data_IF_754691611654
#
_entry.id   IF_754691611654
#
_cell.length_a   1.000
_cell.length_b   1.000
_cell.length_c   1.000
_cell.angle_alpha   90.00
_cell.angle_beta   90.00
_cell.angle_gamma   90.00
#
_symmetry.space_group_name_H-M   'P 1'
#
loop_
_entity.id
_entity.type
_entity.pdbx_description
1 polymer ?
#
# COMPACT_ATOMS: atom_id res chain seq x y z
N UNK A 1 27.63 -17.56 9.22
CA UNK A 1 26.93 -16.87 8.41
C UNK A 1 25.87 -16.33 9.77
N UNK A 2 25.77 -15.44 10.26
CA UNK A 2 25.03 -14.45 11.13
C UNK A 2 23.46 -15.20 10.36
N UNK A 3 22.45 -15.44 11.29
CA UNK A 3 21.21 -15.41 10.90
C UNK A 3 20.90 -14.06 10.45
N UNK A 4 19.78 -14.22 8.86
CA UNK A 4 19.55 -13.05 8.04
C UNK A 4 18.11 -12.31 9.03
N UNK A 5 18.23 -11.47 8.95
CA UNK A 5 17.16 -10.28 10.17
C UNK A 5 15.98 -10.46 8.98
N UNK A 6 14.95 -9.91 9.73
CA UNK A 6 13.35 -10.04 8.63
C UNK A 6 13.04 -8.79 8.69
N UNK A 7 12.52 -8.77 7.21
CA UNK A 7 11.71 -7.17 6.69
C UNK A 7 10.62 -7.97 6.48
N UNK A 8 9.61 -7.16 7.11
CA UNK A 8 8.28 -8.12 7.07
C UNK A 8 7.60 -6.62 6.01
N UNK A 9 6.62 -7.10 5.16
CA UNK A 9 5.73 -6.52 3.82
C UNK A 9 4.42 -6.78 4.88
N UNK A 10 3.77 -5.55 4.55
CA UNK A 10 2.01 -5.94 4.65
C UNK A 10 1.86 -5.46 3.19
N UNK A 11 1.18 -5.98 2.85
CA UNK A 11 -0.17 -5.50 1.64
C UNK A 11 -1.04 -6.22 1.53
N UNK A 12 -2.05 -5.36 0.97
CA UNK A 12 -3.43 -5.66 0.91
C UNK A 12 -3.81 -6.58 -0.07
N UNK A 13 -3.50 -7.23 -1.33
CA UNK A 13 -3.36 -8.63 -2.26
C UNK A 13 -2.44 -9.08 -2.29
N UNK A 14 -2.73 -10.37 -3.41
CA UNK A 14 -1.80 -11.19 -3.36
C UNK A 14 -1.51 -10.72 -4.97
N UNK A 15 -1.82 -9.94 -5.35
CA UNK A 15 -1.41 -9.00 -6.73
C UNK A 15 -0.14 -8.34 -6.46
N UNK A 16 -0.54 -7.58 -5.03
CA UNK A 16 0.55 -7.05 -4.44
C UNK A 16 2.35 -7.41 -4.84
N UNK A 17 1.75 -8.94 -3.54
CA UNK A 17 3.11 -9.67 -3.69
C UNK A 17 3.51 -10.26 -4.78
N UNK A 18 2.56 -10.78 -5.94
CA UNK A 18 2.75 -11.43 -6.92
C UNK A 18 3.95 -10.14 -7.92
N UNK A 19 3.71 -8.90 -8.06
CA UNK A 19 4.57 -7.65 -8.62
C UNK A 19 5.83 -7.57 -7.79
N UNK A 20 5.74 -7.27 -6.84
CA UNK A 20 6.51 -6.72 -6.06
C UNK A 20 7.36 -7.79 -5.35
N UNK A 21 7.14 -9.16 -5.10
CA UNK A 21 7.97 -10.11 -4.06
C UNK A 21 9.19 -10.62 -4.79
N UNK A 22 9.64 -10.73 -5.98
CA UNK A 22 10.94 -10.60 -6.27
C UNK A 22 11.54 -9.51 -6.31
N UNK A 23 11.11 -8.31 -6.87
CA UNK A 23 11.85 -7.04 -6.53
C UNK A 23 12.47 -6.57 -5.15
N UNK A 24 11.79 -6.86 -3.83
CA UNK A 24 11.52 -6.63 -2.81
C UNK A 24 12.62 -7.59 -2.62
N UNK A 25 12.83 -8.91 -2.34
CA UNK A 25 13.90 -9.66 -2.42
C UNK A 25 14.93 -10.10 -2.63
N UNK A 26 15.40 -9.28 -4.01
CA UNK A 26 16.25 -9.13 -4.66
C UNK A 26 16.94 -7.54 -3.86
N UNK A 27 16.46 -7.09 -3.79
CA UNK A 27 16.97 -5.43 -3.16
C UNK A 27 17.43 -5.87 -1.63
N UNK A 28 16.41 -6.23 -0.50
CA UNK A 28 16.76 -6.92 0.86
C UNK A 28 17.28 -7.81 0.53
N UNK A 29 18.33 -8.62 -0.34
CA UNK A 29 18.85 -9.93 -0.38
C UNK A 29 19.51 -10.39 0.47
N UNK A 30 20.22 -9.51 1.40
CA UNK A 30 20.68 -9.50 3.20
C UNK A 30 20.14 -9.70 3.90
N UNK A 31 18.63 -9.86 3.52
CA UNK A 31 17.80 -10.26 4.87
C UNK A 31 16.41 -11.18 4.67
N UNK A 32 15.99 -11.63 5.34
CA UNK A 32 14.50 -12.40 5.14
C UNK A 32 13.61 -11.50 4.69
N UNK A 33 13.08 -11.48 3.50
CA UNK A 33 11.68 -10.84 3.25
C UNK A 33 10.34 -11.73 3.04
N UNK A 34 9.52 -11.10 4.22
CA UNK A 34 8.14 -12.27 4.21
C UNK A 34 6.88 -11.06 4.19
N UNK A 35 6.25 -11.42 3.39
CA UNK A 35 4.97 -10.92 3.07
C UNK A 35 3.87 -11.39 3.44
N UNK A 36 2.59 -10.39 4.27
CA UNK A 36 1.99 -10.14 4.72
C UNK A 36 0.79 -9.93 4.03
N UNK A 37 -0.02 -10.86 2.85
CA UNK A 37 -1.48 -10.26 2.36
C UNK A 37 -2.12 -11.12 3.01
N UNK A 38 -3.07 -9.31 3.47
CA UNK A 38 -4.31 -9.18 4.11
C UNK A 38 -5.33 -9.64 3.52
N UNK A 39 -5.58 -10.06 2.27
CA UNK A 39 -6.77 -9.92 1.65
C UNK A 39 -7.57 -9.16 2.24
N UNK A 40 -7.36 -7.58 1.45
CA UNK A 40 -8.34 -6.77 1.44
C UNK A 40 -7.83 -5.67 2.22
N UNK A 41 -8.21 -4.70 2.34
CA UNK A 41 -7.89 -3.48 3.65
C UNK A 41 -8.16 -3.83 4.67
N UNK A 42 -6.82 -3.51 5.63
CA UNK A 42 -6.61 -3.58 6.92
C UNK A 42 -7.30 -2.71 7.53
N UNK A 43 -7.66 -1.34 7.37
CA UNK A 43 -8.32 -0.34 7.59
C UNK A 43 -9.54 -0.39 7.64
N UNK A 44 -10.19 -0.54 6.40
CA UNK A 44 -11.67 -1.32 6.61
C UNK A 44 -12.64 -2.77 6.91
N UNK A 45 -11.57 -3.53 7.37
CA UNK A 45 -12.22 -4.92 7.85
C UNK A 45 -13.22 -4.25 9.38
N UNK A 46 -13.54 -5.41 9.71
CA UNK A 46 -14.68 -5.38 10.10
C UNK A 46 -14.90 -4.87 11.50
N UNK A 47 -15.26 -4.28 12.44
CA UNK A 47 -14.42 -3.62 13.61
C UNK A 47 -13.08 -3.29 13.77
N UNK A 48 -12.41 -2.64 12.27
CA UNK A 48 -11.11 -1.93 13.14
C UNK A 48 -11.54 -0.17 12.77
N UNK A 49 -10.52 -0.06 14.17
CA UNK A 49 -10.39 1.50 14.28
C UNK A 49 -9.40 2.53 14.45
N UNK A 50 -9.03 3.31 14.70
CA UNK A 50 -7.56 4.21 15.43
C UNK A 50 -7.32 3.30 16.28
N UNK A 51 -8.01 3.11 17.44
CA UNK A 51 -7.58 2.40 18.71
C UNK A 51 -7.19 1.20 18.17
N UNK A 52 -7.65 0.17 17.62
CA UNK A 52 -7.01 -0.86 17.24
C UNK A 52 -6.27 -1.64 16.32
N UNK A 53 -6.02 -1.08 15.11
CA UNK A 53 -5.28 -0.66 14.07
C UNK A 53 -3.78 -1.62 14.39
N UNK A 54 -3.21 -0.83 15.22
CA UNK A 54 -1.69 -1.17 15.64
C UNK A 54 -1.71 -2.71 16.21
N UNK A 55 -3.37 -2.84 17.16
CA UNK A 55 -3.11 -4.19 17.38
C UNK A 55 -3.11 -5.31 16.31
N UNK A 56 -4.24 -4.88 15.37
CA UNK A 56 -4.41 -5.66 14.03
C UNK A 56 -2.99 -5.83 13.19
N UNK A 57 -2.49 -5.10 13.45
CA UNK A 57 -1.03 -5.17 12.81
C UNK A 57 -0.13 -5.79 13.86
N UNK A 58 0.23 -6.17 14.72
CA UNK A 58 0.79 -6.67 15.65
C UNK A 58 -0.01 -8.08 15.95
N UNK A 59 -1.08 -8.39 15.31
CA UNK A 59 -1.62 -9.92 15.68
C UNK A 59 -0.88 -10.37 14.33
N UNK A 60 -0.67 -10.06 13.08
CA UNK A 60 -0.25 -10.32 12.04
C UNK A 60 1.31 -10.60 11.97
N UNK A 61 1.95 -9.58 12.62
CA UNK A 61 3.93 -9.77 13.25
C UNK A 61 3.78 -11.39 14.01
N UNK A 62 2.59 -11.46 15.17
CA UNK A 62 3.06 -12.76 15.71
C UNK A 62 2.50 -14.15 14.75
N UNK A 63 1.28 -14.00 13.95
CA UNK A 63 1.19 -14.62 13.05
C UNK A 63 2.17 -15.07 12.55
N UNK A 64 2.86 -14.20 11.73
CA UNK A 64 4.52 -14.66 11.06
C UNK A 64 5.13 -15.03 11.33
N UNK A 65 5.87 -14.63 13.05
CA UNK A 65 6.46 -15.15 14.06
C UNK A 65 6.33 -16.70 14.32
N UNK A 66 4.85 -16.96 14.68
CA UNK A 66 4.49 -18.53 14.93
C UNK A 66 4.71 -19.41 13.63
N UNK A 67 4.69 -19.19 12.69
CA UNK A 67 4.59 -19.74 11.17
C UNK A 67 6.27 -19.89 10.80
N UNK A 68 7.22 -19.26 10.90
CA UNK A 68 8.01 -19.29 10.54
C UNK A 68 9.22 -19.35 11.63
N UNK A 69 8.94 -19.32 12.97
CA UNK A 69 9.28 -19.91 14.40
C UNK A 69 10.47 -18.61 14.94
N UNK A 70 10.68 -17.16 13.88
CA UNK A 70 11.14 -15.97 14.29
C UNK A 70 10.89 -15.78 16.17
N UNK A 71 11.80 -15.01 16.38
CA UNK A 71 11.81 -14.28 17.78
C UNK A 71 11.44 -12.97 17.48
N UNK A 72 11.02 -11.87 18.43
CA UNK A 72 10.66 -10.67 18.17
C UNK A 72 12.57 -9.62 17.86
N UNK A 73 13.21 -10.10 17.99
CA UNK A 73 14.30 -9.24 18.14
C UNK A 73 15.06 -9.47 16.24
N UNK A 74 14.49 -10.54 16.09
CA UNK A 74 14.50 -10.97 14.52
C UNK A 74 14.13 -9.77 13.24
N UNK A 75 13.14 -8.90 13.80
CA UNK A 75 12.35 -8.26 13.21
C UNK A 75 13.25 -6.98 13.04
N UNK A 76 14.08 -6.44 11.79
CA UNK A 76 14.53 -5.23 11.96
C UNK A 76 13.60 -4.28 11.17
N UNK A 77 12.61 -4.05 10.56
CA UNK A 77 11.57 -3.50 9.27
C UNK A 77 10.08 -3.97 9.03
N UNK A 78 9.06 -3.35 9.61
CA UNK A 78 7.77 -3.41 8.45
C UNK A 78 7.81 -2.09 7.77
N UNK A 79 7.35 -2.98 6.77
CA UNK A 79 6.73 -1.97 5.43
C UNK A 79 5.20 -2.48 5.08
N UNK A 80 4.62 -1.16 5.34
CA UNK A 80 3.12 -1.54 4.63
C UNK A 80 2.96 -0.48 3.36
N UNK A 81 2.67 -1.28 2.29
CA UNK A 81 2.20 -0.48 1.24
C UNK A 81 0.14 -1.08 1.17
N UNK A 82 -0.18 0.12 0.85
CA UNK A 82 -1.33 1.06 0.98
C UNK A 82 -1.58 0.93 -0.10
N UNK A 83 -3.02 1.35 -0.80
CA UNK A 83 -3.66 1.77 -1.91
C UNK A 83 -4.22 2.73 -0.94
N UNK A 84 -4.63 4.02 -1.30
CA UNK A 84 -5.35 5.73 -0.95
C UNK A 84 -6.95 5.03 -1.19
N UNK A 85 -7.18 4.42 -2.39
CA UNK A 85 -8.95 5.07 -2.93
C UNK A 85 -9.03 5.94 -2.69
N UNK A 86 -8.51 6.71 -3.10
CA UNK A 86 -8.86 8.39 -3.86
C UNK A 86 -9.83 8.62 -2.22
N UNK A 87 -9.17 8.44 -0.66
CA UNK A 87 -9.76 9.09 0.24
C UNK A 87 -9.72 10.21 1.11
N UNK A 88 -8.54 11.17 0.09
CA UNK A 88 -8.74 12.45 0.55
C UNK A 88 -9.55 13.47 -0.59
N UNK A 89 -10.20 12.73 -1.13
CA UNK A 89 -10.36 14.05 -1.68
C UNK A 89 -11.93 14.50 -1.59
N UNK A 90 -12.58 16.20 -1.97
CA UNK A 90 -13.18 16.73 -1.61
C UNK A 90 -14.30 15.95 -1.77
N UNK A 91 -15.52 15.93 -0.81
CA UNK A 91 -16.99 15.39 -1.18
C UNK A 91 -17.84 15.45 -2.26
N UNK A 92 -17.48 16.93 -2.78
CA UNK A 92 -18.40 17.31 -3.83
C UNK A 92 -17.78 16.62 -5.02
N UNK A 93 -16.49 15.84 -5.18
CA UNK A 93 -16.49 15.35 -5.99
C UNK A 93 -16.32 13.52 -6.14
N UNK A 94 -17.17 13.15 -5.15
CA UNK A 94 -17.69 11.69 -4.85
C UNK A 94 -19.37 12.10 -5.32
N UNK A 95 -19.70 11.59 -6.64
CA UNK A 95 -21.03 12.06 -7.42
C UNK A 95 -21.33 10.62 -7.20
N UNK A 96 -23.14 10.26 -6.95
CA UNK A 96 -24.13 9.57 -7.23
C UNK A 96 -24.32 9.56 -8.37
N UNK A 97 -24.01 7.94 -8.98
CA UNK A 97 -24.11 7.96 -10.55
C UNK A 97 -24.80 6.29 -10.63
N UNK A 98 -25.38 5.32 -11.76
CA UNK A 98 -25.82 4.32 -11.84
C UNK A 98 -24.57 3.13 -11.95
N UNK A 99 -23.45 2.65 -11.44
CA UNK A 99 -23.06 2.11 -11.71
C UNK A 99 -22.77 0.68 -10.79
N UNK A 100 -22.44 -0.09 -10.81
CA UNK A 100 -22.43 -1.73 -10.10
C UNK A 100 -21.34 -0.96 -8.62
N UNK A 101 -20.29 -0.39 -9.17
CA UNK A 101 -19.37 -0.50 -8.10
C UNK A 101 -18.28 0.86 -8.45
N UNK A 102 -17.72 1.19 -7.40
CA UNK A 102 -16.70 2.24 -7.47
C UNK A 102 -16.15 2.88 -8.76
N UNK A 103 -16.10 3.94 -9.57
CA UNK A 103 -15.53 3.91 -11.00
C UNK A 103 -14.49 5.63 -10.80
N UNK A 104 -13.03 5.10 -10.61
CA UNK A 104 -12.32 5.97 -10.30
C UNK A 104 -12.02 7.21 -11.32
N UNK A 105 -12.09 8.38 -11.28
CA UNK A 105 -11.42 9.02 -12.09
C UNK A 105 -9.94 10.12 -11.89
N UNK A 106 -9.81 10.59 -12.60
CA UNK A 106 -8.19 11.49 -11.91
C UNK A 106 -9.74 13.02 -11.40
N UNK A 107 -10.63 13.25 -11.39
CA UNK A 107 -10.91 14.27 -10.50
C UNK A 107 -12.65 13.95 -9.96
N UNK A 108 -12.82 12.62 -10.07
CA UNK A 108 -14.04 12.46 -9.21
C UNK A 108 -13.89 10.68 -8.97
N UNK A 109 -14.99 10.26 -8.43
CA UNK A 109 -15.26 9.12 -8.13
C UNK A 109 -16.79 8.78 -8.26
N UNK A 110 -17.44 8.09 -9.65
CA UNK A 110 -18.48 7.86 -9.91
C UNK A 110 -19.16 6.80 -8.96
N UNK A 111 -20.01 6.59 -8.21
CA UNK A 111 -20.28 5.40 -6.85
C UNK A 111 -22.20 5.49 -7.18
N UNK A 112 -22.63 3.86 -6.69
CA UNK A 112 -24.03 3.99 -5.98
C UNK A 112 -24.30 4.50 -5.15
N UNK A 113 -23.66 5.09 -4.14
CA UNK A 113 -24.11 5.45 -2.64
C UNK A 113 -22.58 6.28 -2.06
N UNK A 114 -23.00 7.80 -2.10
CA UNK A 114 -21.61 8.66 -2.36
C UNK A 114 -21.90 8.42 -0.55
N UNK A 115 -22.62 8.42 0.33
CA UNK A 115 -22.65 8.78 1.64
C UNK A 115 -22.02 7.49 1.86
N UNK A 116 -22.00 6.37 1.58
CA UNK A 116 -21.24 5.10 2.29
C UNK A 116 -19.71 5.66 1.75
N UNK A 117 -19.24 6.15 0.49
CA UNK A 117 -17.58 6.40 0.54
C UNK A 117 -17.41 7.47 1.17
N UNK A 118 -17.57 8.52 1.57
CA UNK A 118 -17.67 9.81 2.11
C UNK A 118 -17.31 9.14 3.84
N UNK A 119 -18.16 8.26 4.36
CA UNK A 119 -17.89 7.63 5.38
C UNK A 119 -17.13 6.55 5.55
N UNK A 120 -16.13 5.63 4.89
CA UNK A 120 -15.55 5.11 4.41
C UNK A 120 -14.12 5.97 3.84
N UNK A 121 -14.07 6.86 3.50
CA UNK A 121 -12.88 8.01 3.41
C UNK A 121 -12.42 8.59 4.63
N UNK A 122 -13.44 9.01 5.54
CA UNK A 122 -13.11 9.50 6.59
C UNK A 122 -12.92 8.80 7.79
N UNK A 123 -13.14 7.50 7.46
CA UNK A 123 -12.17 6.46 8.41
C UNK A 123 -11.43 5.45 7.84
N UNK A 124 -10.47 5.60 6.90
CA UNK A 124 -9.24 5.11 6.24
C UNK A 124 -8.70 5.99 6.59
N UNK A 125 -8.88 7.63 5.90
CA UNK A 125 -8.19 8.28 6.48
C UNK A 125 -7.39 9.08 7.86
N UNK A 126 -8.66 8.88 8.80
CA UNK A 126 -8.26 8.80 9.52
C UNK A 126 -6.96 7.85 10.46
N UNK A 127 -7.49 6.65 9.89
CA UNK A 127 -6.39 5.57 10.22
C UNK A 127 -5.16 5.35 9.72
N UNK A 128 -5.00 5.89 8.69
CA UNK A 128 -3.75 5.94 7.60
C UNK A 128 -3.04 7.35 8.19
N UNK A 129 -3.97 8.21 8.66
CA UNK A 129 -3.26 9.80 9.32
C UNK A 129 -2.36 8.73 10.73
N UNK A 130 -3.28 7.87 11.83
CA UNK A 130 -2.63 7.87 12.94
C UNK A 130 -1.20 6.03 12.60
N UNK A 131 -1.50 5.36 11.47
CA UNK A 131 -0.24 4.79 10.77
C UNK A 131 0.50 5.18 10.14
N UNK A 132 0.36 6.26 9.67
CA UNK A 132 1.47 7.31 9.49
C UNK A 132 2.57 8.28 10.20
N UNK A 133 2.18 8.09 11.53
CA UNK A 133 2.57 8.79 12.88
C UNK A 133 3.21 7.65 13.89
N UNK A 134 2.62 6.71 13.44
CA UNK A 134 3.38 5.20 14.70
C UNK A 134 4.82 5.20 14.19
N UNK A 135 5.34 5.55 13.16
CA UNK A 135 6.91 4.91 13.50
C UNK A 135 7.43 3.74 13.66
N UNK A 136 7.16 3.11 14.75
CA UNK A 136 7.41 1.95 15.60
C UNK A 136 5.99 0.98 15.51
N UNK A 137 6.14 -0.76 15.41
CA UNK A 137 4.75 -1.36 15.94
C UNK A 137 5.84 -2.43 16.95
N UNK A 138 5.25 -2.09 18.50
CA UNK A 138 6.10 -3.13 19.02
C UNK A 138 7.39 -3.57 19.22
N UNK A 139 8.22 -1.88 19.07
CA UNK A 139 9.21 -1.44 18.77
C UNK A 139 10.00 -2.02 17.74
N UNK A 140 9.69 -2.75 16.77
CA UNK A 140 9.84 -2.38 15.26
C UNK A 140 9.63 -1.66 14.96
N UNK A 141 10.92 -0.76 13.75
CA UNK A 141 10.53 0.26 13.33
C UNK A 141 9.64 -0.01 12.17
N UNK A 142 8.78 0.69 11.96
CA UNK A 142 7.26 1.03 11.26
C UNK A 142 6.99 1.62 10.19
N UNK A 143 7.22 1.73 9.09
CA UNK A 143 6.74 2.91 8.22
C UNK A 143 5.28 2.30 6.71
N UNK A 144 5.01 3.43 6.29
CA UNK A 144 3.54 3.12 5.19
C UNK A 144 3.71 3.62 4.48
N UNK A 145 3.66 3.38 3.28
CA UNK A 145 4.02 2.93 1.83
C UNK A 145 2.81 3.51 1.07
N UNK A 146 2.25 4.50 0.21
CA UNK A 146 0.96 4.25 -0.73
C UNK A 146 0.99 4.33 -1.96
N UNK A 147 0.27 3.91 -2.63
CA UNK A 147 -0.33 4.01 -4.08
C UNK A 147 -1.11 4.76 -3.85
N UNK A 148 -1.48 5.98 -4.76
CA UNK A 148 -2.89 6.94 -5.43
C UNK A 148 -3.50 5.79 -5.82
N UNK A 149 -5.08 5.71 -5.82
CA UNK A 149 -6.03 5.37 -6.09
C UNK A 149 -5.91 3.69 -5.54
N UNK A 150 -5.19 2.88 -6.23
CA UNK A 150 -4.34 1.33 -6.43
C UNK A 150 -3.12 0.91 -6.85
N UNK A 151 -2.85 -0.05 -6.63
CA UNK A 151 -1.18 -0.60 -7.20
C UNK A 151 -1.93 -0.54 -8.89
N UNK A 152 -2.24 -0.91 -9.41
CA UNK A 152 -2.46 -0.91 -11.05
C UNK A 152 -2.49 0.03 -11.44
N UNK A 153 -3.09 1.29 -10.73
CA UNK A 153 -3.02 2.23 -11.60
C UNK A 153 -1.33 2.89 -11.49
N UNK A 154 -0.73 3.12 -10.31
CA UNK A 154 0.53 3.40 -10.30
C UNK A 154 1.32 2.29 -10.81
N UNK A 155 1.21 1.13 -11.47
CA UNK A 155 2.23 0.35 -11.78
C UNK A 155 1.80 0.36 -13.38
N UNK A 156 0.87 0.26 -14.05
CA UNK A 156 0.49 0.05 -15.18
C UNK A 156 -0.48 1.59 -16.05
N UNK A 157 -0.44 2.65 -15.36
CA UNK A 157 -1.24 3.53 -15.67
C UNK A 157 -2.90 3.11 -16.30
N UNK A 158 -3.24 2.33 -15.50
CA UNK A 158 -4.51 2.28 -15.61
C UNK A 158 -5.32 2.48 -14.83
N UNK A 159 -6.78 3.05 -14.90
CA UNK A 159 -7.45 3.49 -13.72
C UNK A 159 -9.31 3.14 -14.11
N UNK A 160 -8.80 1.75 -13.90
CA UNK A 160 -10.36 0.87 -13.93
C UNK A 160 -10.32 0.48 -12.78
N UNK A 161 -12.13 -0.21 -12.79
CA UNK A 161 -12.47 -1.51 -11.83
C UNK A 161 -11.26 -3.36 -12.63
N UNK A 162 -10.20 -3.87 -11.90
CA UNK A 162 -10.67 -4.81 -12.17
C UNK A 162 -10.60 -6.26 -12.23
N UNK A 163 -10.75 -7.07 -12.31
CA UNK A 163 -11.51 -8.38 -11.68
C UNK A 163 -9.94 -9.28 -11.55
N UNK A 164 -9.75 -9.85 -10.50
CA UNK A 164 -8.96 -11.12 -10.28
C UNK A 164 -7.84 -11.66 -10.89
N UNK A 165 -8.67 -11.99 -12.18
CA UNK A 165 -7.42 -12.56 -12.82
C UNK A 165 -6.76 -11.48 -13.72
N UNK A 166 -7.40 -9.96 -14.25
CA UNK A 166 -6.81 -9.22 -14.19
C UNK A 166 -5.44 -8.73 -13.69
N UNK A 167 -5.92 -8.32 -12.22
CA UNK A 167 -4.84 -8.17 -11.80
C UNK A 167 -3.88 -9.18 -11.43
N UNK A 168 -4.03 -10.28 -11.62
CA UNK A 168 -3.14 -11.52 -11.79
C UNK A 168 -1.89 -11.10 -12.82
N UNK A 169 -2.88 -11.20 -13.75
CA UNK A 169 -2.05 -11.73 -15.34
C UNK A 169 -1.27 -9.81 -15.30
N UNK A 170 -1.14 -9.01 -14.95
CA UNK A 170 -0.75 -8.00 -14.63
C UNK A 170 0.65 -8.11 -13.83
N UNK A 171 -0.15 -8.48 -12.46
CA UNK A 171 1.00 -8.51 -11.73
C UNK A 171 2.29 -9.33 -12.01
N UNK A 172 2.05 -10.79 -12.98
CA UNK A 172 2.53 -11.66 -13.41
C UNK A 172 3.65 -11.02 -14.65
N UNK A 173 3.28 -10.32 -15.35
CA UNK A 173 3.86 -9.33 -16.23
C UNK A 173 5.03 -8.39 -16.01
N UNK A 174 4.22 -7.50 -14.82
CA UNK A 174 5.15 -6.94 -13.98
C UNK A 174 6.45 -7.17 -13.52
N UNK A 175 5.98 -8.73 -12.27
CA UNK A 175 7.07 -9.67 -11.87
C UNK A 175 8.11 -9.85 -12.73
N UNK A 176 7.33 -10.56 -14.23
CA UNK A 176 8.16 -10.74 -15.29
C UNK A 176 9.66 -10.34 -15.98
N UNK A 177 8.59 -8.68 -16.00
CA UNK A 177 9.08 -7.54 -16.72
C UNK A 177 10.47 -7.28 -15.83
N UNK A 178 10.46 -7.08 -14.40
CA UNK A 178 11.62 -6.54 -13.68
C UNK A 178 12.16 -7.63 -12.96
N UNK A 179 12.43 -8.95 -12.82
CA UNK A 179 13.10 -10.01 -12.63
C UNK A 179 14.35 -9.75 -12.60
N UNK A 180 15.35 -9.76 -11.72
CA UNK A 180 16.61 -9.35 -11.74
C UNK A 180 17.42 -8.14 -12.24
N UNK A 181 16.08 -7.31 -12.45
CA UNK A 181 16.10 -5.90 -12.61
C UNK A 181 15.84 -5.03 -11.40
N UNK A 182 16.09 -5.22 -10.37
CA UNK A 182 15.66 -4.13 -9.33
C UNK A 182 16.13 -2.63 -9.73
N UNK A 183 17.08 -2.23 -10.21
CA UNK A 183 17.30 -1.12 -10.54
C UNK A 183 16.45 -0.51 -11.58
N UNK A 184 16.08 -0.94 -12.52
CA UNK A 184 15.33 -0.50 -13.27
C UNK A 184 14.39 -0.43 -12.89
N UNK A 185 13.58 -1.33 -11.62
CA UNK A 185 12.21 -0.66 -11.23
C UNK A 185 12.28 0.53 -10.49
N UNK A 186 13.67 0.66 -9.92
CA UNK A 186 13.65 1.98 -8.56
C UNK A 186 13.68 3.37 -9.79
N UNK A 187 14.42 3.22 -10.55
CA UNK A 187 14.18 4.19 -11.55
C UNK A 187 12.83 4.67 -12.51
N UNK A 188 11.77 3.31 -12.48
CA UNK A 188 10.98 3.41 -12.82
C UNK A 188 9.84 3.55 -11.18
N UNK A 189 9.95 3.59 -10.76
CA UNK A 189 8.76 3.97 -9.24
C UNK A 189 9.84 5.15 -9.06
N UNK A 190 10.72 5.76 -8.93
CA UNK A 190 11.25 6.66 -8.75
C UNK A 190 10.99 8.06 -10.03
N UNK A 191 10.90 7.64 -10.99
CA UNK A 191 10.12 8.80 -11.91
C UNK A 191 9.34 9.83 -11.73
N UNK A 192 9.43 11.04 -12.00
CA UNK A 192 8.51 11.98 -11.23
C UNK A 192 7.70 12.28 -11.93
N UNK A 193 6.90 11.44 -12.93
CA UNK A 193 5.32 11.11 -12.86
C UNK A 193 4.44 10.36 -12.13
N UNK A 194 5.20 9.26 -11.41
CA UNK A 194 4.67 8.53 -10.40
C UNK A 194 4.90 8.79 -9.22
N UNK A 195 6.93 9.23 -8.90
CA UNK A 195 7.25 9.70 -7.76
C UNK A 195 6.70 10.83 -6.92
N UNK A 196 6.62 11.26 -5.58
CA UNK A 196 5.99 12.19 -5.27
C UNK A 196 7.44 12.32 -4.41
N UNK A 197 7.77 13.48 -4.81
CA UNK A 197 9.14 14.41 -4.13
C UNK A 197 8.96 14.70 -2.50
N UNK A 198 10.13 14.58 -1.79
CA UNK A 198 10.46 15.24 -0.66
C UNK A 198 10.63 13.97 0.22
N UNK A 199 10.43 14.29 1.33
CA UNK A 199 10.51 13.55 2.73
C UNK A 199 9.23 12.46 3.05
N UNK A 200 9.23 11.64 3.82
CA UNK A 200 7.97 10.63 4.04
C UNK A 200 6.77 12.25 4.60
N UNK A 201 7.09 12.75 5.55
CA UNK A 201 6.06 13.68 5.96
C UNK A 201 5.18 14.30 4.61
N UNK A 202 6.64 14.88 3.96
CA UNK A 202 5.97 15.87 2.50
C UNK A 202 5.23 15.10 1.69
N UNK A 203 5.09 13.84 1.14
CA UNK A 203 4.90 13.16 0.54
C UNK A 203 3.50 12.41 0.62
N UNK A 204 3.15 12.33 2.22
CA UNK A 204 1.87 12.00 2.70
C UNK A 204 1.26 13.80 2.80
N UNK A 205 2.00 15.13 2.79
CA UNK A 205 1.66 16.09 3.28
C UNK A 205 0.37 16.59 1.52
N UNK A 206 1.64 15.77 0.80
CA UNK A 206 0.79 16.20 -0.60
C UNK A 206 -0.05 15.51 -1.24
N UNK A 207 0.07 14.02 -0.75
CA UNK A 207 -1.49 12.85 -1.17
C UNK A 207 -2.56 13.07 -0.33
N UNK A 208 -2.20 13.85 0.91
CA UNK A 208 -3.80 14.39 1.15
C UNK A 208 -4.81 16.16 0.81
N UNK A 209 -3.91 16.50 -0.41
CA UNK A 209 -4.36 17.31 -0.69
C UNK A 209 -5.21 17.64 -2.21
N UNK A 210 -6.09 18.57 -1.97
CA UNK A 210 -7.01 18.21 -3.74
C UNK A 210 -7.28 16.66 -3.97
N UNK A 211 -6.82 16.59 -5.37
CA UNK A 211 -7.52 15.04 -5.90
C UNK A 211 -6.20 14.41 -6.42
N UNK A 212 -4.83 14.78 -5.51
CA UNK A 212 -4.46 13.79 -5.57
C UNK A 212 -3.79 12.60 -4.82
N UNK A 213 -4.71 11.73 -4.06
CA UNK A 213 -5.37 10.37 -4.65
C UNK A 213 -5.78 9.82 -5.41
N UNK A 214 -6.50 10.32 -6.60
CA UNK A 214 -6.81 10.27 -7.61
C UNK A 214 -5.78 9.89 -8.58
N UNK A 215 -4.65 10.79 -8.77
CA UNK A 215 -3.91 10.92 -9.98
C UNK A 215 -2.37 9.73 -9.56
N UNK A 216 -1.96 9.33 -10.95
CA UNK A 216 -1.07 8.43 -10.39
C UNK A 216 0.29 9.09 -9.87
N UNK A 217 0.00 8.71 -8.58
CA UNK A 217 1.23 9.09 -7.42
C UNK A 217 1.72 7.90 -6.59
N UNK A 218 2.51 7.73 -6.22
CA UNK A 218 3.43 6.89 -5.13
C UNK A 218 4.24 7.55 -4.45
N UNK A 219 4.90 7.00 -3.48
CA UNK A 219 6.07 7.26 -2.52
C UNK A 219 7.24 5.97 -2.03
N UNK A 220 6.40 5.03 -2.75
CA UNK A 220 7.48 3.87 -2.44
C UNK A 220 9.03 3.99 -3.14
N UNK A 221 9.17 4.39 -3.96
CA UNK A 221 10.57 5.36 -3.98
C UNK A 221 11.52 5.69 -2.69
N UNK A 222 10.57 6.24 -1.92
CA UNK A 222 11.19 6.48 -0.19
C UNK A 222 12.04 4.92 0.13
N UNK A 223 11.23 3.29 0.25
CA UNK A 223 11.84 2.46 0.26
C UNK A 223 13.42 2.33 -0.13
N UNK A 224 13.66 2.60 -1.03
CA UNK A 224 15.26 2.86 -1.70
C UNK A 224 16.16 3.48 -1.28
N UNK A 225 16.22 4.33 -0.48
CA UNK A 225 16.25 5.43 0.14
C UNK A 225 17.34 5.24 1.49
#
# INVERSE_FOLDING_TARGET
MSEKKVVMFIVEGPSDEAALGSIMKEYFSNNEVQFVVVYGDITLKDYVSEDNILKKINEQIESVKKKYRYFHDDFIMIIHIVDTDGVYIPEIDIKEADVEKAQYYEDHIDVKNAKAIVNRNRRKGAILYKLRKTGKINGIPYRIYFNSCNLEHVLYDELKDFTDEEKQILSDDFADKYDGKVNEFIEFISDNQIAVSGTFQKTWDYIEKDRNSLNRHSNMHLIFE
#
